data_IF_367507243296
#
_entry.id   IF_367507243296
#
_cell.length_a   1.000
_cell.length_b   1.000
_cell.length_c   1.000
_cell.angle_alpha   90.00
_cell.angle_beta   90.00
_cell.angle_gamma   90.00
#
_symmetry.space_group_name_H-M   'P 1'
#
loop_
_entity.id
_entity.type
_entity.pdbx_description
1 polymer ?
#
# COMPACT_ATOMS: atom_id res chain seq x y z
N UNK A 1 26.10 13.81 0.96
CA UNK A 1 25.42 14.37 2.45
C UNK A 1 23.67 14.64 2.51
N UNK A 2 23.28 13.53 3.27
CA UNK A 2 21.90 13.19 3.18
C UNK A 2 21.05 14.55 4.08
N UNK A 3 20.43 15.46 3.09
CA UNK A 3 19.58 16.82 3.45
C UNK A 3 18.32 16.40 4.15
N UNK A 4 17.73 15.67 5.56
CA UNK A 4 16.64 15.57 6.29
C UNK A 4 16.42 16.91 6.69
N UNK A 5 16.50 17.80 6.40
CA UNK A 5 15.82 19.14 6.17
C UNK A 5 13.95 18.84 5.75
N UNK A 6 13.85 20.13 7.27
CA UNK A 6 11.91 20.24 6.31
C UNK A 6 11.63 19.24 7.48
N UNK A 7 10.85 18.70 6.24
CA UNK A 7 9.34 17.61 6.15
C UNK A 7 10.40 16.19 6.67
N UNK A 8 11.88 15.75 5.91
CA UNK A 8 12.41 14.64 5.88
C UNK A 8 13.10 14.94 7.62
N UNK A 9 12.74 15.63 7.94
CA UNK A 9 13.44 15.62 9.99
C UNK A 9 12.40 14.44 10.49
N UNK A 10 11.15 14.28 10.71
CA UNK A 10 10.23 13.85 10.61
C UNK A 10 9.71 12.71 10.19
N UNK A 11 9.21 12.80 8.68
CA UNK A 11 8.95 11.82 8.32
C UNK A 11 9.72 11.23 7.15
N UNK A 12 9.91 9.92 6.76
CA UNK A 12 10.41 9.48 5.53
C UNK A 12 9.34 9.30 4.21
N UNK A 13 9.59 9.09 3.10
CA UNK A 13 8.39 8.53 2.12
C UNK A 13 8.19 7.20 2.31
N UNK A 14 6.72 7.14 2.50
CA UNK A 14 6.13 5.24 2.55
C UNK A 14 6.70 4.55 0.96
N UNK A 15 7.38 3.90 1.30
CA UNK A 15 7.80 2.94 -0.20
C UNK A 15 6.92 1.42 0.32
N UNK A 16 6.08 1.22 -0.62
CA UNK A 16 5.55 -0.31 -0.66
C UNK A 16 6.30 -1.16 -1.30
N UNK A 17 6.55 -2.30 -0.95
CA UNK A 17 6.93 -3.55 -1.78
C UNK A 17 5.65 -4.55 -2.12
N UNK A 18 5.48 -4.62 -3.27
CA UNK A 18 4.06 -5.33 -4.14
C UNK A 18 4.31 -6.39 -4.01
N UNK A 19 2.79 -7.22 -3.89
CA UNK A 19 3.58 -8.73 -4.29
C UNK A 19 3.32 -9.11 -6.06
N UNK A 20 4.39 -9.43 -6.78
CA UNK A 20 4.64 -9.31 -7.55
C UNK A 20 3.71 -10.48 -8.62
N UNK A 21 5.05 -11.12 -9.73
CA UNK A 21 4.07 -12.36 -10.33
C UNK A 21 4.51 -13.46 -9.30
N UNK A 22 3.22 -14.00 -9.29
CA UNK A 22 2.91 -15.23 -8.21
C UNK A 22 2.50 -16.79 -9.55
N UNK A 23 3.64 -17.51 -9.80
CA UNK A 23 3.56 -18.83 -10.27
C UNK A 23 2.43 -18.70 -11.46
N UNK A 24 3.07 -19.28 -13.00
CA UNK A 24 2.17 -19.42 -14.06
C UNK A 24 1.96 -21.32 -14.35
N UNK A 25 1.58 -22.03 -14.26
CA UNK A 25 1.61 -23.47 -15.03
C UNK A 25 1.72 -23.44 -16.14
N UNK A 26 3.09 -23.81 -17.03
CA UNK A 26 3.57 -23.78 -18.26
C UNK A 26 2.17 -23.96 -19.01
N UNK A 27 1.16 -24.57 -18.40
CA UNK A 27 -0.04 -25.38 -19.36
C UNK A 27 -1.18 -24.54 -19.16
N UNK A 28 -1.07 -23.37 -18.91
CA UNK A 28 -2.42 -22.23 -18.16
C UNK A 28 -1.34 -20.89 -17.89
N UNK A 29 -1.15 -19.94 -19.20
CA UNK A 29 -0.53 -19.44 -18.92
C UNK A 29 -1.32 -17.70 -18.01
N UNK A 30 -2.71 -17.85 -18.33
CA UNK A 30 -2.94 -16.90 -17.37
C UNK A 30 -3.78 -16.94 -16.00
N UNK A 31 -3.41 -18.32 -15.75
CA UNK A 31 -3.75 -19.00 -13.56
C UNK A 31 -2.69 -18.23 -13.19
N UNK A 32 -1.78 -17.08 -13.36
CA UNK A 32 -0.95 -16.60 -12.13
C UNK A 32 -1.42 -15.51 -11.61
N UNK A 33 -1.23 -15.16 -10.51
CA UNK A 33 -1.84 -14.03 -9.47
C UNK A 33 -0.47 -13.52 -9.81
N UNK A 34 -1.12 -11.62 -10.03
CA UNK A 34 0.04 -10.75 -10.33
C UNK A 34 -0.52 -9.63 -9.30
N UNK A 35 0.38 -8.46 -8.99
CA UNK A 35 0.03 -7.03 -8.48
C UNK A 35 -1.45 -6.97 -8.51
N UNK A 36 -2.18 -6.89 -9.76
CA UNK A 36 -3.71 -6.32 -9.70
C UNK A 36 -4.36 -7.06 -8.64
N UNK A 37 -4.00 -8.61 -8.25
CA UNK A 37 -4.74 -9.68 -7.12
C UNK A 37 -5.03 -9.15 -6.00
N UNK A 38 -3.85 -7.98 -5.76
CA UNK A 38 -3.76 -7.72 -4.56
C UNK A 38 -3.76 -5.83 -4.71
N UNK A 39 -4.54 -5.07 -5.48
CA UNK A 39 -5.20 -3.88 -5.47
C UNK A 39 -6.67 -4.22 -5.21
N UNK A 40 -7.15 -3.39 -4.17
CA UNK A 40 -8.87 -3.61 -3.95
C UNK A 40 -9.85 -2.32 -4.18
N UNK A 41 -10.31 -3.12 -5.34
CA UNK A 41 -11.20 -2.33 -5.90
C UNK A 41 -12.72 -2.50 -5.31
N UNK A 42 -13.42 -1.54 -4.99
CA UNK A 42 -14.87 -1.38 -4.15
C UNK A 42 -15.56 -2.19 -5.47
N UNK A 43 -16.36 -2.82 -4.66
CA UNK A 43 -17.73 -3.86 -4.71
C UNK A 43 -18.46 -2.63 -4.85
N UNK A 44 -19.66 -2.39 -5.99
CA UNK A 44 -20.38 -1.49 -6.30
C UNK A 44 -21.73 -2.09 -7.23
N UNK A 45 -22.93 -1.65 -6.76
CA UNK A 45 -24.13 -1.97 -8.09
C UNK A 45 -24.10 -1.59 -9.31
N UNK A 46 -24.83 -2.42 -10.11
CA UNK A 46 -24.25 -2.19 -11.39
C UNK A 46 -25.29 -0.71 -11.95
N UNK A 47 -23.80 0.13 -12.73
CA UNK A 47 -24.51 0.83 -13.29
C UNK A 47 -23.94 2.04 -12.04
N UNK A 48 -23.57 2.37 -11.00
CA UNK A 48 -22.57 2.89 -9.92
C UNK A 48 -21.19 3.02 -10.29
N UNK A 49 -20.56 4.50 -10.43
CA UNK A 49 -19.69 4.64 -10.26
C UNK A 49 -18.40 4.63 -9.37
N UNK A 50 -17.59 3.54 -9.84
CA UNK A 50 -16.34 3.14 -8.97
C UNK A 50 -16.28 4.09 -7.80
N UNK A 51 -16.00 4.63 -6.93
CA UNK A 51 -15.25 5.54 -5.78
C UNK A 51 -14.08 5.28 -5.70
N UNK A 52 -13.18 6.43 -5.23
CA UNK A 52 -11.47 6.29 -5.77
C UNK A 52 -11.29 6.80 -4.46
N UNK A 53 -12.45 7.23 -3.78
CA UNK A 53 -11.75 7.58 -2.33
C UNK A 53 -13.34 7.73 -1.19
N UNK A 54 -13.11 7.12 0.00
CA UNK A 54 -13.65 6.38 0.85
C UNK A 54 -13.93 7.20 2.06
N UNK A 55 -15.30 7.39 1.95
CA UNK A 55 -15.57 8.64 3.12
C UNK A 55 -15.79 8.05 4.40
N UNK A 56 -15.54 7.10 4.68
CA UNK A 56 -15.79 6.16 6.35
C UNK A 56 -17.03 6.01 6.90
N UNK A 57 -18.11 6.40 6.49
CA UNK A 57 -19.63 6.12 7.21
C UNK A 57 -19.90 4.80 7.22
N UNK A 58 -19.71 4.02 6.32
CA UNK A 58 -20.28 2.88 6.09
C UNK A 58 -19.18 1.96 5.74
N UNK A 59 -19.30 0.24 6.45
CA UNK A 59 -18.19 -0.72 6.44
C UNK A 59 -18.14 -0.88 4.71
N UNK A 60 -17.10 -1.13 3.90
CA UNK A 60 -17.01 -1.50 2.25
C UNK A 60 -17.00 -2.83 1.84
N UNK A 61 -17.26 -3.48 0.71
CA UNK A 61 -16.86 -4.77 0.34
C UNK A 61 -15.86 -3.80 -0.55
N UNK A 62 -14.39 -4.71 -1.10
CA UNK A 62 -13.45 -4.48 -2.02
C UNK A 62 -13.63 -6.31 -2.89
N UNK A 63 -12.92 -6.19 -4.04
CA UNK A 63 -12.74 -7.35 -4.58
C UNK A 63 -11.44 -6.61 -5.70
N UNK A 64 -10.39 -8.10 -5.99
CA UNK A 64 -9.50 -7.53 -6.93
C UNK A 64 -10.00 -7.16 -8.06
N UNK A 65 -9.14 -6.14 -8.97
CA UNK A 65 -9.05 -5.42 -9.67
C UNK A 65 -8.27 -6.47 -10.92
N UNK A 66 -9.12 -7.56 -10.90
CA UNK A 66 -8.82 -8.70 -12.20
C UNK A 66 -9.79 -9.13 -13.15
N UNK A 67 -9.93 -9.48 -14.34
CA UNK A 67 -10.97 -9.59 -15.17
C UNK A 67 -10.71 -11.40 -15.59
N UNK A 68 -9.73 -12.08 -14.68
CA UNK A 68 -9.72 -13.57 -14.76
C UNK A 68 -10.08 -14.24 -13.34
N UNK A 69 -11.37 -14.95 -13.72
CA UNK A 69 -11.47 -15.82 -12.54
C UNK A 69 -10.36 -17.01 -12.16
N UNK A 70 -10.03 -17.03 -11.63
CA UNK A 70 -8.50 -17.96 -10.81
C UNK A 70 -9.18 -18.55 -9.49
N UNK A 71 -10.45 -18.40 -8.92
CA UNK A 71 -10.77 -18.89 -7.60
C UNK A 71 -10.95 -20.49 -7.29
N UNK A 72 -11.78 -21.04 -8.33
CA UNK A 72 -11.70 -22.74 -8.13
C UNK A 72 -9.94 -22.56 -8.01
N UNK A 73 -8.52 -22.81 -9.03
CA UNK A 73 -7.57 -23.22 -9.24
C UNK A 73 -7.20 -22.74 -7.87
N UNK A 74 -6.93 -21.91 -7.80
CA UNK A 74 -6.33 -21.63 -6.11
C UNK A 74 -7.29 -21.61 -5.02
N UNK A 75 -8.08 -22.55 -5.04
CA UNK A 75 -8.81 -23.10 -4.32
C UNK A 75 -8.13 -24.43 -4.23
N UNK A 76 -8.04 -25.10 -5.06
CA UNK A 76 -7.58 -26.30 -5.57
C UNK A 76 -5.88 -26.44 -4.96
N UNK A 77 -5.63 -25.54 -5.27
CA UNK A 77 -3.80 -25.59 -4.85
C UNK A 77 -3.77 -25.34 -3.04
N UNK A 78 -4.68 -24.57 -2.55
CA UNK A 78 -4.21 -24.61 -1.47
C UNK A 78 -5.11 -25.14 -0.42
N UNK A 79 -6.45 -25.71 -0.73
CA UNK A 79 -6.86 -26.91 -0.09
C UNK A 79 -7.60 -26.03 1.15
N UNK A 80 -7.93 -26.08 2.02
CA UNK A 80 -8.22 -25.56 2.94
C UNK A 80 -7.75 -24.11 3.60
N UNK A 81 -6.46 -23.89 3.24
CA UNK A 81 -4.88 -22.52 3.86
C UNK A 81 -6.04 -21.50 3.08
N UNK A 82 -5.85 -20.52 3.93
CA UNK A 82 -6.26 -19.18 3.17
C UNK A 82 -5.06 -17.94 2.47
N UNK A 83 -6.02 -17.74 1.53
CA UNK A 83 -4.80 -17.24 0.62
C UNK A 83 -3.80 -16.04 1.67
N UNK A 84 -2.63 -16.24 1.41
CA UNK A 84 -1.56 -14.91 2.02
C UNK A 84 -2.02 -13.59 1.50
N UNK A 85 -2.24 -12.54 2.07
CA UNK A 85 -2.58 -11.28 1.62
C UNK A 85 -1.84 -9.99 2.15
N UNK A 86 -1.13 -8.88 1.82
CA UNK A 86 -0.13 -7.80 1.55
C UNK A 86 -0.96 -7.34 3.10
N UNK A 87 0.01 -7.17 4.11
CA UNK A 87 -0.58 -5.71 5.09
C UNK A 87 -0.83 -4.56 4.75
N UNK A 88 -0.02 -4.37 3.92
CA UNK A 88 -0.32 -2.88 2.86
C UNK A 88 -0.53 -3.06 1.93
N UNK A 89 -1.20 -2.97 0.89
CA UNK A 89 -1.76 -2.39 -0.53
C UNK A 89 -2.20 -1.01 -0.95
N UNK A 90 -2.36 -1.10 -1.98
CA UNK A 90 -3.17 0.29 -2.77
C UNK A 90 -4.57 -0.31 -2.65
N UNK A 91 -5.35 0.52 -2.22
CA UNK A 91 -7.00 0.72 -3.12
C UNK A 91 -6.89 0.89 -4.48
N UNK A 92 -8.44 1.09 -5.49
CA UNK A 92 -8.56 1.50 -6.61
C UNK A 92 -8.22 3.27 -6.28
N UNK A 93 -7.89 3.66 -7.13
CA UNK A 93 -7.05 5.32 -7.12
C UNK A 93 -6.05 5.38 -6.58
N UNK A 94 -4.98 6.45 -6.36
CA UNK A 94 -4.04 6.98 -6.44
C UNK A 94 -4.43 7.26 -4.95
N UNK A 95 -5.08 7.37 -4.28
CA UNK A 95 -5.53 8.52 -3.11
C UNK A 95 -5.65 7.83 -1.40
N UNK A 96 -5.81 6.14 -1.63
CA UNK A 96 -5.92 5.31 -0.39
C UNK A 96 -5.22 4.20 -0.32
N UNK A 97 -5.01 3.19 1.26
CA UNK A 97 -4.27 2.56 0.97
C UNK A 97 -5.05 1.22 1.94
N UNK A 98 -5.11 0.10 1.74
CA UNK A 98 -5.57 -0.81 2.47
C UNK A 98 -4.68 -0.93 3.52
N UNK A 99 -5.08 -1.46 4.90
CA UNK A 99 -4.15 -1.42 5.76
C UNK A 99 -4.99 -2.85 6.75
N UNK A 100 -3.75 -3.64 7.33
CA UNK A 100 -4.12 -4.66 8.32
C UNK A 100 -4.62 -3.85 9.74
N UNK A 101 -5.77 -4.07 10.82
CA UNK A 101 -6.34 -3.49 11.37
C UNK A 101 -5.33 -3.48 12.69
N UNK A 102 -4.22 -4.06 12.65
CA UNK A 102 -3.58 -4.28 14.29
C UNK A 102 -2.17 -3.10 13.38
N UNK A 103 -2.12 -2.52 12.51
CA UNK A 103 -1.19 -1.82 11.83
C UNK A 103 -1.31 -0.39 12.51
N UNK A 104 -3.21 -0.20 12.17
CA UNK A 104 -4.04 1.18 12.90
C UNK A 104 -3.58 0.71 14.28
N UNK A 105 -4.04 -0.09 14.87
CA UNK A 105 -4.32 0.03 16.61
C UNK A 105 -3.61 1.20 16.85
N UNK A 106 -4.70 1.68 17.82
CA UNK A 106 -3.91 3.50 18.75
C UNK A 106 -3.30 4.64 17.86
N UNK A 107 -3.41 4.01 16.42
CA UNK A 107 -2.99 5.36 15.84
C UNK A 107 -4.29 6.16 15.72
N UNK A 108 -4.58 7.44 15.38
CA UNK A 108 -5.28 8.15 15.41
C UNK A 108 -5.41 9.29 13.88
N UNK A 109 -5.91 10.37 13.69
CA UNK A 109 -5.94 10.74 12.70
C UNK A 109 -6.46 11.90 13.15
N UNK A 110 -5.75 13.65 12.75
CA UNK A 110 -6.33 15.00 13.04
C UNK A 110 -7.29 14.86 11.93
N UNK A 111 -8.61 15.52 11.95
CA UNK A 111 -9.01 15.72 10.82
C UNK A 111 -9.13 17.33 10.07
N UNK A 112 -8.09 17.45 10.35
CA UNK A 112 -7.60 18.64 9.73
C UNK A 112 -6.61 18.00 8.60
N UNK A 113 -6.14 16.20 8.82
CA UNK A 113 -5.85 16.23 7.61
C UNK A 113 -6.21 15.37 6.34
N UNK A 114 -7.54 15.67 6.98
CA UNK A 114 -8.98 14.96 6.38
C UNK A 114 -8.22 13.57 5.49
N UNK A 115 -7.96 12.80 6.57
CA UNK A 115 -8.10 10.74 6.73
C UNK A 115 -8.98 10.81 6.89
N UNK A 116 -9.94 9.89 6.17
CA UNK A 116 -10.81 9.00 6.78
C UNK A 116 -10.06 7.46 6.70
N UNK A 117 -11.24 6.97 7.88
CA UNK A 117 -10.89 5.37 8.07
C UNK A 117 -12.39 4.47 7.37
N UNK A 118 -12.28 3.21 6.86
CA UNK A 118 -13.20 2.64 6.14
C UNK A 118 -13.08 1.29 6.34
N UNK A 119 -13.95 1.24 7.31
CA UNK A 119 -14.07 -0.67 7.60
C UNK A 119 -13.77 -1.26 6.46
N UNK A 120 -13.29 -2.79 5.99
CA UNK A 120 -13.11 -2.87 4.66
C UNK A 120 -13.30 -4.51 5.06
N UNK A 121 -14.20 -4.82 4.05
CA UNK A 121 -13.94 -6.31 3.63
C UNK A 121 -13.61 -6.50 2.60
N UNK A 122 -12.50 -7.48 2.18
CA UNK A 122 -11.75 -8.00 1.02
C UNK A 122 -12.47 -9.14 0.46
N UNK A 123 -12.86 -9.70 -0.85
CA UNK A 123 -12.96 -10.38 -1.51
C UNK A 123 -11.72 -10.93 -2.20
N UNK A 124 -10.62 -12.11 -1.91
CA UNK A 124 -9.28 -11.93 -2.18
C UNK A 124 -9.55 -13.05 -3.38
N UNK A 125 -8.49 -13.02 -4.33
CA UNK A 125 -8.36 -13.77 -5.38
C UNK A 125 -8.63 -15.31 -5.24
N UNK A 126 -8.95 -15.77 -4.41
CA UNK A 126 -9.49 -17.43 -4.04
C UNK A 126 -11.13 -17.07 -4.56
N UNK A 127 -11.69 -15.64 -4.25
CA UNK A 127 -12.88 -15.35 -3.86
C UNK A 127 -13.86 -15.84 -2.66
N UNK A 128 -12.90 -15.97 -1.44
CA UNK A 128 -12.69 -15.98 0.24
C UNK A 128 -13.26 -14.55 0.73
N UNK A 129 -14.15 -14.32 1.55
CA UNK A 129 -14.22 -13.04 2.31
C UNK A 129 -13.45 -12.82 3.34
N UNK A 130 -12.66 -11.62 3.55
CA UNK A 130 -11.83 -11.65 4.46
C UNK A 130 -11.55 -9.92 5.65
N UNK A 131 -12.05 -10.34 6.80
CA UNK A 131 -12.46 -8.87 7.79
C UNK A 131 -10.91 -8.80 8.30
N UNK A 132 -11.22 -7.85 9.05
CA UNK A 132 -9.92 -7.18 9.75
C UNK A 132 -9.03 -5.87 8.61
N UNK A 133 -9.55 -6.01 7.90
CA UNK A 133 -8.58 -4.39 6.58
C UNK A 133 -9.37 -3.29 7.13
N UNK A 134 -8.44 -2.33 6.74
CA UNK A 134 -9.21 -0.51 6.93
C UNK A 134 -8.54 0.09 5.39
N UNK A 135 -9.52 0.23 5.03
CA UNK A 135 -9.26 2.00 3.65
C UNK A 135 -9.06 2.96 4.67
N UNK A 136 -7.62 3.33 4.12
CA UNK A 136 -7.06 4.61 4.88
C UNK A 136 -7.54 5.05 3.73
N UNK A 137 -8.45 6.25 3.30
CA UNK A 137 -8.33 7.21 2.43
C UNK A 137 -7.95 8.75 3.07
N UNK A 138 -7.37 9.33 1.93
CA UNK A 138 -6.56 10.47 1.93
C UNK A 138 -7.15 11.73 1.09
N UNK A 139 -8.09 12.55 1.59
CA UNK A 139 -8.96 13.56 0.90
C UNK A 139 -8.30 15.21 1.00
N UNK A 140 -7.02 14.88 1.56
CA UNK A 140 -6.32 16.31 1.12
C UNK A 140 -4.67 15.74 0.69
N UNK A 141 -4.07 16.58 -0.24
CA UNK A 141 -3.16 16.57 -0.18
C UNK A 141 -2.17 17.64 -0.09
N UNK A 142 -1.20 17.96 0.89
CA UNK A 142 -0.12 19.01 1.25
C UNK A 142 0.79 19.28 0.40
N UNK A 143 0.87 20.85 0.04
CA UNK A 143 1.88 20.89 -0.45
C UNK A 143 3.26 21.71 0.20
N UNK A 144 4.52 20.57 0.08
CA UNK A 144 5.25 20.61 1.20
C UNK A 144 6.26 21.80 1.45
N UNK A 145 6.03 22.67 1.02
CA UNK A 145 6.39 24.56 1.37
C UNK A 145 5.38 25.13 2.35
N UNK A 146 4.18 24.78 2.99
CA UNK A 146 3.66 25.01 3.42
C UNK A 146 2.98 23.59 4.96
N UNK A 147 3.69 22.76 4.38
CA UNK A 147 3.42 21.48 5.40
C UNK A 147 3.79 22.08 7.15
N UNK A 148 5.07 22.65 6.99
CA UNK A 148 5.56 23.03 8.70
C UNK A 148 4.25 23.66 8.98
N UNK A 149 3.66 24.73 8.56
CA UNK A 149 2.72 25.79 9.00
C UNK A 149 1.32 25.09 9.16
N UNK A 150 1.21 24.00 8.23
CA UNK A 150 -0.67 23.26 8.41
C UNK A 150 -0.22 22.37 9.69
N UNK A 151 1.01 21.82 10.11
CA UNK A 151 1.13 20.78 10.99
C UNK A 151 1.51 21.30 12.63
N UNK A 152 1.70 22.73 12.22
CA UNK A 152 2.48 23.40 13.45
C UNK A 152 1.95 23.57 15.11
N UNK A 153 0.18 23.32 15.10
CA UNK A 153 -0.77 22.60 15.92
C UNK A 153 -1.04 21.29 15.97
N UNK A 154 -0.71 20.44 15.33
CA UNK A 154 -1.19 18.82 15.39
C UNK A 154 -0.48 18.05 15.90
N UNK A 155 -0.67 17.26 16.91
CA UNK A 155 0.17 16.79 17.63
C UNK A 155 0.72 15.50 16.46
N UNK A 156 2.27 15.25 16.91
CA UNK A 156 2.62 14.29 16.21
C UNK A 156 1.78 13.14 16.08
N UNK A 157 1.29 12.37 16.90
CA UNK A 157 0.42 11.12 17.33
C UNK A 157 -0.69 11.11 16.18
N UNK A 158 -1.44 12.63 15.89
CA UNK A 158 -2.27 12.50 15.46
C UNK A 158 -2.25 12.90 13.55
N UNK A 159 -0.59 12.54 12.98
CA UNK A 159 -0.02 12.72 11.94
C UNK A 159 0.90 12.08 11.51
N UNK A 160 0.71 10.23 11.66
CA UNK A 160 1.56 9.50 11.51
C UNK A 160 1.72 9.47 10.01
N UNK A 161 0.74 9.41 9.47
CA UNK A 161 1.05 8.99 7.63
C UNK A 161 0.11 10.12 6.97
N UNK A 162 0.86 10.67 6.13
CA UNK A 162 0.48 12.34 5.16
C UNK A 162 0.38 11.84 4.67
N UNK A 163 -0.32 12.40 2.83
CA UNK A 163 -0.03 12.85 1.69
C UNK A 163 0.35 13.91 1.67
N UNK A 164 1.42 13.94 0.39
CA UNK A 164 2.28 15.40 0.30
C UNK A 164 2.56 15.58 -1.12
N UNK A 165 2.48 16.76 -2.12
CA UNK A 165 2.64 16.87 -3.37
C UNK A 165 4.06 17.39 -3.18
N UNK A 166 4.62 16.58 -4.07
CA UNK A 166 6.24 17.34 -4.45
C UNK A 166 6.67 17.82 -5.62
N UNK A 167 5.55 17.59 -6.46
CA UNK A 167 5.09 19.20 -7.64
C UNK A 167 4.33 18.58 -8.27
N UNK A 168 3.25 19.32 -9.42
CA UNK A 168 2.51 19.82 -10.03
C UNK A 168 1.60 18.19 -10.40
N UNK A 169 2.27 17.53 -10.94
CA UNK A 169 1.42 15.84 -10.65
C UNK A 169 2.16 14.78 -10.31
N UNK A 170 2.87 14.96 -9.12
CA UNK A 170 3.42 14.05 -8.55
C UNK A 170 3.25 14.19 -7.03
N UNK A 171 2.76 13.21 -6.01
CA UNK A 171 2.64 13.18 -4.86
C UNK A 171 2.66 11.82 -4.28
N UNK A 172 3.05 11.84 -2.71
CA UNK A 172 3.15 10.49 -2.15
C UNK A 172 2.86 10.56 -1.13
N UNK A 173 2.81 9.09 -0.33
CA UNK A 173 2.75 9.20 1.18
C UNK A 173 4.07 9.25 1.51
N UNK A 174 4.36 9.82 2.89
CA UNK A 174 5.02 9.91 4.19
C UNK A 174 4.14 9.29 5.57
N UNK A 175 4.94 8.82 6.31
CA UNK A 175 5.31 7.91 7.06
C UNK A 175 6.17 9.17 8.29
N UNK A 176 5.70 8.94 9.73
CA UNK A 176 6.73 9.55 10.28
C UNK A 176 7.47 8.01 11.03
N UNK A 177 8.32 9.01 11.18
CA UNK A 177 9.43 7.52 11.28
C UNK A 177 9.15 6.70 12.84
N UNK A 178 8.37 7.11 13.73
CA UNK A 178 8.27 6.62 15.09
C UNK A 178 7.04 5.28 14.47
N UNK A 179 6.26 5.85 13.36
CA UNK A 179 5.21 4.40 12.76
C UNK A 179 6.20 3.56 12.12
N UNK A 180 7.20 3.68 11.55
CA UNK A 180 7.85 3.25 10.36
C UNK A 180 8.77 2.24 11.53
N UNK A 181 9.22 2.87 12.36
CA UNK A 181 9.74 2.19 13.93
C UNK A 181 8.99 0.99 13.98
N UNK A 182 7.68 1.49 14.31
CA UNK A 182 7.12 0.17 14.90
C UNK A 182 6.54 -1.10 13.87
N UNK A 183 6.32 -0.46 12.86
CA UNK A 183 5.88 -1.46 11.56
C UNK A 183 7.46 -1.71 11.45
N UNK A 184 8.81 -1.88 11.83
CA UNK A 184 9.85 -2.51 11.14
C UNK A 184 10.11 -3.85 12.15
N UNK A 185 9.63 -3.34 13.21
CA UNK A 185 9.61 -4.22 14.53
C UNK A 185 8.68 -5.29 14.54
N UNK A 186 7.36 -5.51 13.74
CA UNK A 186 6.20 -5.99 13.28
C UNK A 186 6.89 -6.88 12.23
N UNK A 187 8.03 -6.86 11.44
CA UNK A 187 8.78 -7.73 10.46
C UNK A 187 7.25 -6.84 8.91
N UNK A 188 6.58 -6.02 8.94
CA UNK A 188 6.09 -5.72 7.92
C UNK A 188 6.79 -5.71 6.39
N UNK A 189 6.59 -6.91 5.65
CA UNK A 189 7.34 -7.13 4.68
C UNK A 189 6.79 -6.70 3.19
N UNK A 190 5.58 -5.65 3.37
CA UNK A 190 4.63 -4.82 2.70
C UNK A 190 5.87 -3.60 2.41
N UNK A 191 6.26 -3.04 3.19
CA UNK A 191 7.29 -1.74 3.84
C UNK A 191 8.63 -2.06 3.00
N UNK A 192 9.18 -1.09 2.16
CA UNK A 192 10.46 -1.37 2.61
C UNK A 192 11.53 -0.06 3.27
N UNK A 193 11.66 -0.68 3.61
CA UNK A 193 12.31 -0.08 5.45
C UNK A 193 13.85 0.65 5.06
N UNK A 194 14.50 -0.32 4.08
CA UNK A 194 15.76 0.57 3.25
C UNK A 194 15.75 1.75 2.49
N UNK A 195 15.15 2.86 2.71
CA UNK A 195 15.16 3.97 1.36
C UNK A 195 16.44 4.68 1.14
N UNK A 196 16.51 4.26 -0.21
CA UNK A 196 17.52 4.70 -1.23
C UNK A 196 17.97 6.33 -0.28
N UNK A 197 19.66 6.68 -0.32
CA UNK A 197 19.96 7.88 -0.10
C UNK A 197 19.53 8.77 -0.93
N UNK A 198 19.28 8.75 -2.18
CA UNK A 198 18.75 9.87 -3.00
C UNK A 198 17.47 9.90 -2.73
N UNK A 199 16.69 9.34 -1.92
CA UNK A 199 15.02 9.42 -1.79
C UNK A 199 15.16 10.42 -0.43
N UNK A 200 16.25 10.42 0.39
CA UNK A 200 16.23 11.01 1.55
C UNK A 200 16.62 12.17 1.27
N UNK A 201 16.62 12.93 0.37
CA UNK A 201 16.63 14.29 0.04
C UNK A 201 15.88 15.12 -0.71
N UNK A 202 14.74 15.67 0.22
CA UNK A 202 13.88 16.68 -0.37
C UNK A 202 13.56 16.83 -1.86
N UNK A 203 14.54 17.72 -1.91
CA UNK A 203 14.69 18.38 -3.17
C UNK A 203 15.12 16.91 -4.69
N UNK A 204 15.43 16.06 -4.13
CA UNK A 204 15.80 15.03 -5.07
C UNK A 204 14.25 14.58 -5.48
N UNK A 205 13.51 14.29 -4.65
CA UNK A 205 12.02 13.74 -4.23
C UNK A 205 11.00 14.66 -4.92
N UNK A 206 11.31 16.05 -5.23
CA UNK A 206 10.64 16.85 -5.91
C UNK A 206 11.09 17.39 -7.41
N UNK A 207 12.27 16.73 -7.96
CA UNK A 207 12.74 16.57 -9.12
C UNK A 207 12.99 15.35 -9.56
N UNK A 208 13.00 14.25 -9.02
CA UNK A 208 12.39 12.99 -10.09
C UNK A 208 10.97 13.65 -11.11
N UNK A 209 11.48 12.91 -12.31
CA UNK A 209 10.18 13.16 -13.49
C UNK A 209 8.82 12.21 -12.89
N UNK A 210 8.92 10.83 -12.34
CA UNK A 210 8.58 10.54 -11.35
C UNK A 210 8.66 10.03 -10.36
N UNK A 211 7.97 9.45 -9.10
CA UNK A 211 8.04 9.15 -8.12
C UNK A 211 6.61 8.00 -8.19
N UNK A 212 7.05 6.79 -7.85
CA UNK A 212 5.99 5.68 -7.50
C UNK A 212 6.38 6.05 -6.19
N UNK A 213 5.44 5.63 -5.04
CA UNK A 213 5.38 4.87 -3.62
C UNK A 213 5.65 3.76 -3.76
N UNK A 214 5.51 3.20 -4.64
CA UNK A 214 6.09 1.13 -5.28
C UNK A 214 7.84 1.10 -5.56
N UNK A 215 8.07 0.90 -4.54
CA UNK A 215 10.10 0.57 -4.95
C UNK A 215 9.96 -1.14 -5.64
N UNK A 216 9.20 -2.09 -5.84
CA UNK A 216 9.48 -3.45 -6.44
C UNK A 216 8.62 -4.04 -6.12
N UNK A 217 8.38 -5.16 -6.34
CA UNK A 217 7.88 -6.22 -6.55
C UNK A 217 8.53 -7.33 -5.97
N UNK A 218 7.73 -8.36 -5.15
CA UNK A 218 8.92 -9.87 -4.80
C UNK A 218 7.61 -11.02 -5.53
N UNK A 219 8.32 -11.55 -6.33
CA UNK A 219 7.94 -12.56 -7.26
C UNK A 219 7.93 -13.72 -6.62
N UNK A 220 7.31 -14.66 -6.97
CA UNK A 220 7.38 -16.25 -6.30
C UNK A 220 6.81 -17.28 -7.86
N UNK A 221 8.01 -18.31 -7.35
CA UNK A 221 8.00 -19.34 -8.15
C UNK A 221 6.67 -19.97 -8.24
N UNK A 222 6.18 -20.35 -7.29
CA UNK A 222 4.86 -20.98 -6.69
C UNK A 222 4.05 -20.39 -5.70
N UNK A 223 2.81 -20.70 -5.67
CA UNK A 223 1.53 -20.80 -4.63
C UNK A 223 2.44 -20.76 -3.71
N UNK A 224 3.30 -22.20 -3.15
CA UNK A 224 3.40 -22.79 -1.99
C UNK A 224 4.71 -21.52 -1.26
N UNK A 225 5.57 -21.69 -2.23
CA UNK A 225 6.59 -20.06 -2.08
C UNK A 225 5.63 -19.01 -1.35
N UNK A 226 5.13 -18.39 -2.30
CA UNK A 226 4.12 -16.88 -2.31
C UNK A 226 3.41 -16.89 -0.50
N UNK A 227 2.61 -18.22 -0.46
CA UNK A 227 2.44 -18.48 1.15
C UNK A 227 3.12 -18.40 1.98
N UNK A 228 4.61 -19.52 2.53
CA UNK A 228 5.68 -19.36 3.16
C UNK A 228 6.79 -18.29 3.03
N UNK A 229 6.47 -17.19 2.10
CA UNK A 229 7.38 -16.03 1.76
C UNK A 229 8.73 -16.31 1.10
N UNK A 230 9.01 -17.71 0.25
CA UNK A 230 9.71 -18.34 -0.20
C UNK A 230 10.51 -17.27 -1.64
N UNK A 231 10.39 -16.06 -1.08
CA UNK A 231 10.90 -15.25 -2.70
C UNK A 231 11.90 -16.04 -3.59
N UNK A 232 11.21 -15.84 -5.09
CA UNK A 232 12.07 -16.40 -6.43
C UNK A 232 12.89 -14.89 -6.31
N UNK A 233 14.50 -15.70 -5.95
CA UNK A 233 15.82 -15.00 -6.69
C UNK A 233 15.64 -14.86 -7.96
N UNK A 234 15.00 -14.17 -8.15
CA UNK A 234 14.92 -13.08 -9.62
C UNK A 234 16.45 -12.16 -9.40
N UNK A 235 17.32 -12.58 -9.21
CA UNK A 235 18.78 -11.63 -9.58
C UNK A 235 19.10 -10.65 -8.92
N UNK A 236 20.02 -10.16 -8.12
CA UNK A 236 21.09 -9.56 -7.94
C UNK A 236 21.66 -8.73 -9.16
N UNK A 237 21.14 -7.62 -9.66
CA UNK A 237 21.40 -7.25 -11.36
C UNK A 237 20.50 -5.90 -11.38
N UNK A 238 20.07 -5.00 -10.46
CA UNK A 238 19.62 -3.78 -10.50
C UNK A 238 20.26 -3.08 -9.22
N UNK A 239 21.77 -3.00 -9.20
CA UNK A 239 22.42 -1.95 -8.98
C UNK A 239 24.06 -2.54 -10.38
N UNK A 240 23.57 -1.15 -10.94
CA UNK A 240 24.69 -0.10 -12.18
C UNK A 240 24.26 1.03 -12.07
#
# INVERSE_FOLDING_TARGET
MNDLQGILSEYLPLQLIRFGEVYGPEDDPDMWLSEYDFIWRPIVDEGEQVPQLYLGDEPMRFGVDCETDKAGYIKQSLGHQPLRLPEISSCWGDSSLMLRNDLLEGVEFSPILGVTRTSATIVDAAGDERTGFTALSFHKVFFHERARLRFENIPVSKRLIIRMLLKRHSDTFFIHKSLLAKWKELDIETVCFNIKAHHLSFKTLCNLEMYYGSVGSNSYQTLDDFQHNRKANFWDELDG
#
